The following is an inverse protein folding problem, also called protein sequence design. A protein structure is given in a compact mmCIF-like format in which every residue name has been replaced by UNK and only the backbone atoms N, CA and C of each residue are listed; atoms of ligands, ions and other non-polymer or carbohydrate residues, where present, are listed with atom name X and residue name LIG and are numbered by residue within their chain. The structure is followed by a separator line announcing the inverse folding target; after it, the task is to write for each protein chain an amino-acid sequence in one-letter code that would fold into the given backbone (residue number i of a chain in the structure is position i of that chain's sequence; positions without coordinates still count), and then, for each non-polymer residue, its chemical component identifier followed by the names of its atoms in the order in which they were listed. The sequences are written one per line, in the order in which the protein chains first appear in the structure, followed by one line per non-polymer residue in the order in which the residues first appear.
data_IF_866849178338
#
_entry.id   IF_866849178338
#
_cell.length_a   1.000
_cell.length_b   1.000
_cell.length_c   1.000
_cell.angle_alpha   90.00
_cell.angle_beta   90.00
_cell.angle_gamma   90.00
#
_symmetry.space_group_name_H-M   'P 1'
#
loop_
_entity.id
_entity.type
_entity.pdbx_description
1 polymer ?
#
# COMPACT_ATOMS: atom_id res chain seq x y z
N UNK A 1 -10.13 14.45 20.25
CA UNK A 1 -9.53 14.19 19.33
C UNK A 1 -10.39 14.43 17.89
N UNK A 2 -10.17 14.53 16.90
CA UNK A 2 -11.07 15.42 15.85
C UNK A 2 -10.78 13.62 15.37
N UNK A 3 -11.73 13.47 15.06
CA UNK A 3 -12.96 12.18 14.16
C UNK A 3 -11.88 12.42 12.85
N UNK A 4 -10.77 11.62 12.45
CA UNK A 4 -10.25 11.94 11.09
C UNK A 4 -11.31 11.73 9.58
N UNK A 5 -12.29 12.74 9.11
CA UNK A 5 -13.05 12.23 8.01
C UNK A 5 -12.36 11.45 7.09
N UNK A 6 -12.32 10.39 7.57
CA UNK A 6 -12.15 9.32 6.33
C UNK A 6 -12.89 8.48 5.84
N UNK A 7 -13.37 8.98 4.28
CA UNK A 7 -14.36 8.59 3.40
C UNK A 7 -13.98 7.50 2.16
N UNK A 8 -14.48 6.44 2.40
CA UNK A 8 -14.59 5.54 1.18
C UNK A 8 -15.43 5.12 0.25
N UNK A 9 -15.23 5.80 -1.40
CA UNK A 9 -16.07 5.74 -2.07
C UNK A 9 -16.04 4.64 -2.76
N UNK A 10 -17.52 4.36 -3.46
CA UNK A 10 -17.43 3.31 -4.48
C UNK A 10 -17.35 1.83 -3.94
N UNK A 11 -16.24 1.54 -3.42
CA UNK A 11 -16.11 -0.04 -3.10
C UNK A 11 -14.69 0.60 -1.94
N UNK A 12 -14.83 -0.16 -0.96
CA UNK A 12 -14.10 -0.76 0.11
C UNK A 12 -12.72 -1.81 -0.30
N UNK A 13 -11.33 -1.25 0.21
CA UNK A 13 -9.71 -2.08 -0.10
C UNK A 13 -10.06 -3.55 0.51
N UNK A 14 -9.56 -4.72 0.14
CA UNK A 14 -9.17 -6.19 0.47
C UNK A 14 -7.62 -5.79 1.30
N UNK A 15 -8.41 -6.43 2.26
CA UNK A 15 -6.87 -6.42 3.64
C UNK A 15 -6.61 -7.65 3.52
N UNK A 16 -4.70 -7.17 3.61
CA UNK A 16 -4.09 -6.46 4.03
C UNK A 16 -3.58 -5.68 2.69
N UNK A 17 -3.26 -4.18 3.31
CA UNK A 17 -2.75 -2.98 1.90
C UNK A 17 -1.76 -2.82 2.61
N UNK A 18 -1.15 -2.11 1.10
CA UNK A 18 0.12 -1.43 1.03
C UNK A 18 -0.29 -0.16 0.82
N UNK A 19 0.53 0.76 1.40
CA UNK A 19 0.31 2.22 1.20
C UNK A 19 1.82 2.56 1.16
N UNK A 20 1.71 3.09 -0.60
CA UNK A 20 2.91 4.21 -1.31
C UNK A 20 3.08 5.39 -0.64
N UNK A 21 4.07 5.60 0.21
CA UNK A 21 4.58 7.25 0.50
C UNK A 21 6.13 7.57 0.16
N UNK A 22 6.23 8.64 0.00
CA UNK A 22 7.51 9.33 -0.83
C UNK A 22 8.62 8.67 0.28
N UNK A 23 9.08 8.34 1.95
CA UNK A 23 9.51 8.57 2.46
C UNK A 23 10.05 6.64 3.09
N UNK A 24 8.46 6.25 2.61
CA UNK A 24 8.52 4.37 3.07
C UNK A 24 7.18 3.89 2.91
N UNK A 25 7.26 2.85 2.94
CA UNK A 25 5.78 1.70 2.32
C UNK A 25 5.41 1.88 3.86
N UNK A 26 3.84 1.89 4.02
CA UNK A 26 3.15 1.46 4.89
C UNK A 26 2.09 -0.04 4.86
N UNK A 27 1.88 -0.38 5.56
CA UNK A 27 0.74 -1.91 6.01
C UNK A 27 -0.13 -1.55 6.37
N UNK A 28 -1.15 -1.56 6.41
CA UNK A 28 -2.37 -2.08 7.12
C UNK A 28 -3.47 -2.81 6.85
N UNK A 29 -3.82 -3.58 8.19
CA UNK A 29 -4.63 -4.43 8.15
C UNK A 29 -6.38 -4.71 8.85
N UNK A 30 -6.65 -3.25 8.74
CA UNK A 30 -8.03 -2.94 9.02
C UNK A 30 -8.19 -1.38 8.14
N UNK A 31 -9.40 -0.56 8.63
CA UNK A 31 -10.01 0.88 8.18
C UNK A 31 -8.81 1.65 9.25
N UNK A 32 -8.71 1.26 9.90
CA UNK A 32 -8.31 2.22 11.27
C UNK A 32 -6.73 2.75 11.05
N UNK A 33 -6.16 1.68 10.38
CA UNK A 33 -4.86 1.38 11.00
C UNK A 33 -4.59 2.21 8.72
N UNK A 34 -5.60 2.23 7.76
CA UNK A 34 -5.16 2.19 6.95
C UNK A 34 -5.73 3.55 6.33
N UNK A 35 -6.65 4.92 7.54
CA UNK A 35 -6.71 5.80 7.54
C UNK A 35 -5.77 6.62 8.42
N UNK A 36 -5.04 5.88 9.45
CA UNK A 36 -3.98 6.36 9.94
C UNK A 36 -2.90 6.64 8.86
N UNK A 37 -2.46 5.77 8.70
CA UNK A 37 -1.07 5.31 7.23
C UNK A 37 -1.54 6.35 6.63
N UNK A 38 -2.43 6.59 5.25
CA UNK A 38 -3.04 7.70 4.61
C UNK A 38 -2.15 8.70 4.84
N UNK A 39 -3.39 9.14 6.13
CA UNK A 39 -2.92 10.41 6.67
C UNK A 39 -2.00 11.23 7.12
N UNK A 40 -0.75 9.84 7.60
CA UNK A 40 0.58 10.38 7.99
C UNK A 40 1.17 9.64 6.47
N UNK A 41 0.80 9.86 5.66
CA UNK A 41 1.61 9.45 4.06
C UNK A 41 1.98 11.03 3.61
N UNK A 42 3.39 10.89 2.97
CA UNK A 42 3.87 11.95 1.82
C UNK A 42 3.49 11.36 0.82
N UNK A 43 3.14 12.67 -0.50
CA UNK A 43 2.70 12.35 -1.45
C UNK A 43 4.16 11.99 -2.50
N UNK A 44 4.23 11.08 -3.55
CA UNK A 44 5.61 10.84 -3.97
C UNK A 44 6.21 11.85 -5.32
N UNK A 45 5.69 12.43 -5.32
CA UNK A 45 5.74 13.40 -6.28
C UNK A 45 5.12 15.01 -5.93
N UNK A 46 5.40 15.97 -6.15
CA UNK A 46 4.57 16.86 -5.84
C UNK A 46 3.82 17.56 -6.88
N UNK A 47 3.75 16.80 -8.22
CA UNK A 47 2.79 16.15 -8.95
C UNK A 47 1.63 15.88 -8.61
N UNK A 48 1.94 14.45 -7.92
CA UNK A 48 1.27 13.32 -7.63
C UNK A 48 -0.11 14.02 -6.49
N UNK A 49 -1.30 14.15 -6.64
CA UNK A 49 -1.86 14.98 -5.69
C UNK A 49 -2.94 13.66 -4.91
N UNK A 50 -2.49 12.56 -4.99
CA UNK A 50 -2.69 11.55 -4.04
C UNK A 50 -2.02 10.11 -4.01
N UNK A 51 -2.28 9.68 -2.96
CA UNK A 51 -1.14 8.26 -1.99
C UNK A 51 -1.97 7.65 -2.43
N UNK A 52 -1.16 6.67 -3.53
CA UNK A 52 -1.75 5.20 -3.76
C UNK A 52 -1.87 4.17 -2.55
N UNK A 53 -2.39 3.58 -3.28
CA UNK A 53 -3.25 2.60 -1.88
C UNK A 53 -3.39 0.96 -2.91
N UNK A 54 -2.94 -0.53 -2.26
CA UNK A 54 -2.73 -1.49 -3.15
C UNK A 54 -3.14 -2.32 -2.14
N UNK A 55 -4.42 -2.82 -2.16
CA UNK A 55 -5.38 -3.60 -1.82
C UNK A 55 -4.78 -5.35 -2.33
N UNK A 56 -5.30 -6.47 -1.26
CA UNK A 56 -4.83 -7.91 -0.86
C UNK A 56 -4.92 -8.95 -2.98
N UNK A 57 -5.63 -7.64 -3.25
CA UNK A 57 -6.01 -8.35 -4.59
C UNK A 57 -5.05 -7.71 -5.89
N UNK A 58 -4.34 -7.06 -5.61
CA UNK A 58 -3.23 -5.79 -5.89
C UNK A 58 -3.92 -5.01 -7.21
N UNK A 59 -5.38 -4.13 -6.49
CA UNK A 59 -6.52 -3.17 -6.86
C UNK A 59 -5.53 -2.37 -6.36
N UNK A 60 -5.52 -0.89 -7.14
CA UNK A 60 -5.08 0.20 -6.99
C UNK A 60 -6.43 0.69 -6.10
N UNK A 61 -5.83 1.99 -5.44
CA UNK A 61 -6.47 2.66 -4.44
C UNK A 61 -5.70 4.15 -4.57
N UNK A 62 -6.47 5.65 -4.41
CA UNK A 62 -6.05 6.53 -4.48
C UNK A 62 -7.00 7.43 -3.25
N UNK A 63 -5.97 7.91 -2.44
CA UNK A 63 -6.30 8.51 -1.40
C UNK A 63 -6.07 9.97 -1.53
N UNK A 64 -7.11 10.68 -1.50
CA UNK A 64 -6.90 11.98 -1.65
C UNK A 64 -6.61 13.09 -0.51
N UNK A 65 -5.63 13.24 0.17
CA UNK A 65 -5.61 14.16 1.50
C UNK A 65 -6.08 15.34 1.41
N UNK A 66 -6.42 15.92 0.57
CA UNK A 66 -7.34 17.15 0.62
C UNK A 66 -8.41 17.03 0.43
N UNK A 67 -9.12 16.05 0.37
CA UNK A 67 -10.52 15.50 0.54
C UNK A 67 -10.97 14.43 1.11
N UNK A 68 -9.80 13.73 2.34
CA UNK A 68 -9.80 12.91 2.82
C UNK A 68 -10.41 11.73 2.49
N UNK A 69 -10.39 11.49 1.06
CA UNK A 69 -11.45 10.34 0.59
C UNK A 69 -10.17 9.28 -0.49
N UNK A 70 -10.96 8.13 -0.20
CA UNK A 70 -9.75 6.88 -0.74
C UNK A 70 -10.85 6.23 -1.62
N UNK A 71 -10.95 6.24 -3.36
CA UNK A 71 -11.80 5.55 -4.22
C UNK A 71 -10.22 4.85 -4.87
N UNK A 72 -11.53 4.03 -5.40
CA UNK A 72 -10.86 2.57 -6.54
C UNK A 72 -10.04 3.78 -7.65
N UNK A 73 -8.68 3.22 -8.42
CA UNK A 73 -8.20 3.80 -9.31
C UNK A 73 -8.79 3.95 -9.95
N UNK A 74 -8.70 4.73 -11.16
CA UNK A 74 -9.40 5.32 -12.58
C UNK A 74 -8.99 5.01 -13.37
N UNK A 75 -8.78 3.67 -13.93
CA UNK A 75 -7.77 2.37 -14.88
C UNK A 75 -6.90 2.25 -14.27
N UNK A 76 -6.92 0.77 -13.51
CA UNK A 76 -5.95 0.17 -14.12
C UNK A 76 -5.95 -1.30 -13.71
N UNK A 77 -5.20 -2.14 -15.11
CA UNK A 77 -5.05 -3.33 -14.71
C UNK A 77 -4.61 -3.57 -13.40
N UNK A 78 -4.82 -4.81 -12.64
CA UNK A 78 -4.43 -5.53 -11.11
C UNK A 78 -2.74 -4.78 -11.23
N UNK A 79 -2.33 -4.92 -10.19
CA UNK A 79 -0.32 -4.79 -10.43
C UNK A 79 -0.17 -6.17 -9.94
N UNK A 80 0.67 -6.26 -11.29
CA UNK A 80 1.45 -7.16 -11.25
C UNK A 80 2.33 -8.01 -9.95
N UNK A 81 2.23 -9.28 -9.40
CA UNK A 81 3.08 -9.76 -8.38
C UNK A 81 4.51 -9.41 -8.36
N UNK A 82 5.22 -9.34 -9.73
CA UNK A 82 6.79 -8.65 -9.97
C UNK A 82 6.62 -6.81 -9.57
N UNK A 83 5.80 -6.22 -10.22
CA UNK A 83 5.74 -4.65 -9.85
C UNK A 83 5.48 -4.32 -8.17
N UNK A 84 4.60 -5.07 -7.53
CA UNK A 84 4.60 -5.11 -5.83
C UNK A 84 5.63 -5.83 -5.43
N UNK A 85 6.38 -6.69 -5.70
CA UNK A 85 7.91 -6.96 -5.04
C UNK A 85 8.88 -6.18 -5.42
N UNK A 86 8.97 -5.62 -6.83
CA UNK A 86 9.85 -4.61 -7.41
C UNK A 86 9.69 -3.01 -6.50
N UNK A 87 8.60 -2.87 -6.09
CA UNK A 87 8.02 -1.62 -5.40
C UNK A 87 8.43 -2.00 -4.10
N UNK A 88 8.09 -3.49 -3.17
CA UNK A 88 8.40 -3.26 -1.92
C UNK A 88 10.48 -3.28 -1.74
N UNK A 89 11.16 -4.20 -2.61
CA UNK A 89 12.29 -4.08 -2.42
C UNK A 89 13.45 -2.97 -3.41
N UNK A 90 12.75 -2.18 -3.92
CA UNK A 90 13.09 -0.67 -3.99
C UNK A 90 13.06 0.18 -3.03
N UNK A 91 12.00 0.19 -1.98
CA UNK A 91 11.28 1.07 -0.74
C UNK A 91 13.23 1.00 -0.04
N UNK A 92 12.90 1.75 1.27
CA UNK A 92 13.92 2.45 1.75
C UNK A 92 14.16 1.35 2.75
N UNK A 93 12.95 -0.08 2.96
CA UNK A 93 13.00 -0.81 3.89
C UNK A 93 13.73 -2.36 3.41
N UNK A 94 14.24 -2.32 2.02
CA UNK A 94 14.90 -3.33 1.95
C UNK A 94 16.85 -3.21 2.15
N UNK A 95 16.93 -1.76 2.30
CA UNK A 95 18.56 -0.94 2.85
C UNK A 95 18.57 -1.12 4.07
N UNK A 96 18.10 -1.29 4.99
CA UNK A 96 18.01 -1.94 6.51
C UNK A 96 18.20 -2.70 7.04
N UNK A 97 17.15 -4.13 6.59
CA UNK A 97 17.31 -5.22 7.09
C UNK A 97 17.58 -6.25 6.00
N UNK A 98 18.34 -6.17 4.95
CA UNK A 98 18.38 -6.92 3.49
C UNK A 98 17.93 -7.93 3.41
N UNK A 99 16.26 -8.18 4.04
CA UNK A 99 15.53 -8.85 3.93
C UNK A 99 14.86 -8.62 2.07
N UNK A 100 15.52 -8.83 1.43
CA UNK A 100 14.55 -8.80 -0.02
C UNK A 100 13.72 -9.74 -0.06
N UNK A 101 12.70 -9.33 -0.87
CA UNK A 101 11.74 -10.46 -0.92
C UNK A 101 11.92 -11.26 -2.34
N UNK A 102 12.03 -12.11 -2.32
CA UNK A 102 12.70 -13.09 -3.23
C UNK A 102 11.97 -13.18 -4.14
N UNK A 103 12.35 -13.47 -5.90
CA UNK A 103 11.63 -13.19 -6.87
C UNK A 103 11.28 -14.61 -7.63
N UNK A 104 12.38 -15.51 -6.65
CA UNK A 104 12.21 -16.95 -6.89
C UNK A 104 11.01 -17.99 -6.89
N UNK A 105 9.87 -18.51 -8.05
CA UNK A 105 8.94 -18.79 -7.30
C UNK A 105 7.80 -18.40 -7.82
N UNK A 106 8.05 -16.85 -8.59
CA UNK A 106 6.70 -16.13 -8.81
C UNK A 106 4.97 -16.87 -9.14
N UNK A 107 5.23 -17.64 -9.83
CA UNK A 107 4.02 -18.40 -10.12
C UNK A 107 3.38 -19.11 -9.63
N UNK A 108 4.35 -19.90 -8.76
CA UNK A 108 3.54 -20.72 -7.37
C UNK A 108 2.87 -19.95 -6.17
N UNK A 109 3.31 -18.81 -5.63
CA UNK A 109 2.86 -18.19 -4.87
C UNK A 109 1.50 -17.07 -5.28
N UNK A 110 0.75 -17.33 -4.61
CA UNK A 110 -0.81 -16.18 -4.80
C UNK A 110 -0.32 -15.09 -4.39
N UNK A 111 -1.28 -14.10 -4.77
CA UNK A 111 -1.11 -12.27 -4.53
C UNK A 111 -1.41 -12.46 -3.67
N UNK A 112 -2.47 -12.97 -2.94
CA UNK A 112 -2.66 -12.57 -1.59
C UNK A 112 -1.52 -12.76 -0.78
N UNK A 113 -1.17 -14.30 -0.79
CA UNK A 113 0.22 -14.47 0.37
C UNK A 113 1.28 -13.60 0.44
N UNK A 114 1.58 -13.26 -0.57
CA UNK A 114 2.84 -12.22 -1.46
C UNK A 114 2.56 -10.52 -0.49
N UNK A 115 1.15 -10.48 -0.49
CA UNK A 115 0.65 -9.27 0.22
C UNK A 115 0.77 -9.49 1.54
N UNK A 116 0.73 -10.31 2.34
CA UNK A 116 0.33 -10.45 3.81
C UNK A 116 1.99 -10.67 4.12
N UNK A 117 2.63 -11.51 3.47
CA UNK A 117 4.11 -11.59 3.83
C UNK A 117 5.03 -9.97 4.28
N UNK A 118 4.84 -9.53 2.49
CA UNK A 118 5.24 -8.08 2.74
C UNK A 118 4.56 -7.16 4.12
N UNK A 119 3.42 -7.03 4.10
CA UNK A 119 2.77 -6.13 5.07
C UNK A 119 3.07 -6.78 6.72
N UNK A 120 3.06 -7.98 6.91
CA UNK A 120 3.74 -8.25 8.06
C UNK A 120 5.26 -7.99 8.35
N UNK A 121 6.12 -8.11 7.22
CA UNK A 121 7.49 -7.25 7.29
C UNK A 121 7.41 -6.07 7.59
N UNK A 122 6.71 -5.31 6.69
CA UNK A 122 6.74 -3.85 7.23
C UNK A 122 5.90 -3.48 8.43
N UNK A 123 4.88 -3.87 8.81
CA UNK A 123 4.41 -3.81 10.15
C UNK A 123 5.79 -4.22 11.33
N UNK A 124 6.53 -4.96 11.13
CA UNK A 124 7.42 -5.64 12.34
C UNK A 124 8.68 -4.42 12.32
N UNK A 125 8.98 -3.54 11.57
CA UNK A 125 9.89 -2.62 11.32
C UNK A 125 9.37 -1.44 11.87
N UNK A 126 10.21 -1.46 13.80
CA UNK A 126 9.87 -0.31 14.38
C UNK A 126 10.62 0.28 14.64
#
# INVERSE_FOLDING_TARGET
MSDIEFHILFRKPKYPVIIISADKLYAAFNIKQLAKSCVDSILVDDKEKTVKVIDSTGEEFWYSPENYVLAPGFFCKKWAKKRIIDTYNGSFYCGKQEQMYSTKSLSSKRLDRIMLDICNTIKNIK
#
